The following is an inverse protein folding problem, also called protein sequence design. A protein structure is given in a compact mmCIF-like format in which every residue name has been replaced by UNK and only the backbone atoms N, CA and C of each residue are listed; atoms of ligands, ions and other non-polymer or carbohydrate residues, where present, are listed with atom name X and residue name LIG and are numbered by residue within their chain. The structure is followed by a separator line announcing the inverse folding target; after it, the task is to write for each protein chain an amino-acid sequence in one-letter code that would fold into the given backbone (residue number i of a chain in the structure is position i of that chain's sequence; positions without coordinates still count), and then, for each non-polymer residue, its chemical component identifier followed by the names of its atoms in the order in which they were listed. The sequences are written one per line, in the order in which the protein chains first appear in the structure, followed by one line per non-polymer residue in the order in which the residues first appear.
data_IF_917530324006
#
_entry.id   IF_917530324006
#
_cell.length_a   1.000
_cell.length_b   1.000
_cell.length_c   1.000
_cell.angle_alpha   90.00
_cell.angle_beta   90.00
_cell.angle_gamma   90.00
#
_symmetry.space_group_name_H-M   'P 1'
#
loop_
_entity.id
_entity.type
_entity.pdbx_description
1 polymer ?
#
# COMPACT_ATOMS: atom_id res chain seq x y z
N UNK A 1 13.43 4.54 -17.89
CA UNK A 1 12.72 6.02 -17.59
C UNK A 1 12.39 6.25 -16.86
N UNK A 2 12.94 7.38 -15.70
CA UNK A 2 12.30 7.69 -14.65
C UNK A 2 10.63 8.63 -15.15
N UNK A 3 9.77 8.34 -13.61
CA UNK A 3 8.73 9.39 -14.10
C UNK A 3 9.14 10.57 -13.81
N UNK A 4 8.33 11.34 -14.14
CA UNK A 4 8.29 12.86 -13.08
C UNK A 4 8.45 12.93 -11.66
N UNK A 5 7.01 11.98 -11.52
CA UNK A 5 6.94 11.83 -10.10
C UNK A 5 7.99 11.16 -9.52
N UNK A 6 9.21 9.73 -9.65
CA UNK A 6 10.18 9.23 -9.40
C UNK A 6 10.91 11.08 -9.10
N UNK A 7 11.55 11.95 -10.19
CA UNK A 7 12.29 12.44 -10.31
C UNK A 7 12.00 13.85 -8.87
N UNK A 8 10.76 13.81 -8.67
CA UNK A 8 10.32 15.17 -7.90
C UNK A 8 10.63 14.48 -6.65
N UNK A 9 10.06 13.03 -6.02
CA UNK A 9 10.81 12.62 -4.85
C UNK A 9 12.51 12.12 -4.48
N UNK A 10 12.83 11.82 -5.85
CA UNK A 10 14.77 12.17 -5.51
C UNK A 10 15.00 13.27 -5.46
N UNK A 11 14.45 14.49 -5.51
CA UNK A 11 14.93 15.71 -5.04
C UNK A 11 14.56 15.89 -4.00
N UNK A 12 13.21 16.00 -3.30
CA UNK A 12 12.24 16.02 -2.06
C UNK A 12 13.52 15.15 -1.38
N UNK A 13 13.63 13.54 -1.14
CA UNK A 13 14.30 12.82 -0.29
C UNK A 13 16.18 13.72 -0.53
N UNK A 14 16.45 14.00 -1.14
CA UNK A 14 17.97 14.57 -1.26
C UNK A 14 17.75 15.52 -0.38
N UNK A 15 16.89 16.51 -0.74
CA UNK A 15 16.85 17.54 0.67
C UNK A 15 16.95 17.64 1.71
N UNK A 16 16.05 16.21 2.10
CA UNK A 16 15.67 15.91 3.38
C UNK A 16 16.56 15.24 3.75
N UNK A 17 17.69 14.56 3.19
CA UNK A 17 18.75 13.43 3.73
C UNK A 17 20.05 14.42 3.64
N UNK A 18 20.08 15.97 3.23
CA UNK A 18 21.45 16.77 3.13
C UNK A 18 21.77 17.07 4.49
N UNK A 19 20.43 17.77 5.30
CA UNK A 19 20.36 17.88 6.69
C UNK A 19 21.03 16.91 7.44
N UNK A 20 21.61 15.84 7.34
CA UNK A 20 22.32 14.90 8.05
C UNK A 20 23.70 14.65 7.60
N UNK A 21 24.29 15.19 7.72
CA UNK A 21 26.11 14.93 7.37
C UNK A 21 26.33 12.79 7.36
N UNK A 22 25.56 12.17 8.21
CA UNK A 22 25.56 10.54 8.28
C UNK A 22 24.98 10.39 6.99
N UNK A 23 23.84 10.91 6.43
CA UNK A 23 23.02 10.60 5.37
C UNK A 23 23.49 11.35 3.51
N UNK A 24 24.95 11.93 4.01
CA UNK A 24 25.38 12.45 2.36
C UNK A 24 25.59 11.89 1.53
N UNK A 25 26.17 10.70 1.31
CA UNK A 25 25.66 9.41 0.18
C UNK A 25 24.67 8.77 -0.06
N UNK A 26 23.42 9.02 1.09
CA UNK A 26 22.47 8.84 0.04
C UNK A 26 21.95 10.01 -0.54
N UNK A 27 21.84 11.44 -0.60
CA UNK A 27 21.32 12.61 -0.74
C UNK A 27 21.98 12.63 -1.94
N UNK A 28 23.30 12.13 -1.97
CA UNK A 28 24.36 11.98 -3.66
C UNK A 28 23.69 10.90 -4.19
N UNK A 29 23.34 10.01 -4.04
CA UNK A 29 22.63 8.73 -4.65
C UNK A 29 21.50 9.47 -5.34
N UNK A 30 20.58 9.76 -4.62
CA UNK A 30 19.55 10.46 -4.93
C UNK A 30 19.12 11.37 -5.98
N UNK A 31 20.21 12.56 -5.73
CA UNK A 31 20.45 13.47 -7.04
C UNK A 31 21.13 13.04 -8.08
N UNK A 32 22.37 12.27 -8.00
CA UNK A 32 22.65 11.03 -9.08
C UNK A 32 21.69 10.17 -10.38
N UNK A 33 21.01 9.65 -9.26
CA UNK A 33 19.79 8.82 -9.83
C UNK A 33 18.98 9.50 -10.90
N UNK A 34 18.26 10.95 -10.01
CA UNK A 34 17.54 12.12 -10.58
C UNK A 34 18.15 12.44 -12.01
N UNK A 35 19.43 12.81 -12.70
CA UNK A 35 20.36 13.17 -13.43
C UNK A 35 20.38 11.60 -14.68
N UNK A 36 19.83 10.78 -14.28
CA UNK A 36 20.20 9.68 -14.93
C UNK A 36 21.25 8.90 -15.13
N UNK A 37 21.60 9.42 -14.06
CA UNK A 37 23.82 8.56 -13.77
C UNK A 37 23.60 7.46 -12.95
N UNK A 38 23.57 6.11 -13.44
CA UNK A 38 22.88 4.88 -13.09
C UNK A 38 24.24 4.22 -12.17
N UNK A 39 25.35 4.23 -12.77
CA UNK A 39 26.26 3.76 -12.54
C UNK A 39 27.19 4.62 -11.25
N UNK A 40 27.10 5.80 -10.96
CA UNK A 40 27.94 6.99 -10.10
C UNK A 40 26.57 6.88 -8.88
N UNK A 41 25.24 6.70 -9.27
CA UNK A 41 23.95 6.52 -8.25
C UNK A 41 24.47 5.46 -7.37
N UNK A 42 24.64 4.36 -8.11
CA UNK A 42 24.65 2.98 -7.53
C UNK A 42 26.33 3.03 -6.77
N UNK A 43 27.43 3.71 -6.90
CA UNK A 43 28.47 4.28 -5.87
C UNK A 43 28.32 4.20 -5.25
N UNK A 44 27.16 5.94 -5.08
CA UNK A 44 26.65 6.17 -3.57
C UNK A 44 25.63 5.78 -2.80
N UNK A 45 25.05 5.26 -3.35
CA UNK A 45 24.57 3.43 -2.32
C UNK A 45 25.44 2.77 -1.62
N UNK A 46 25.88 2.70 -2.18
CA UNK A 46 26.93 1.53 -1.68
C UNK A 46 27.79 1.81 -0.56
N UNK A 47 28.10 2.82 -0.97
CA UNK A 47 29.43 3.73 0.14
C UNK A 47 28.32 4.31 1.25
N UNK A 48 27.39 5.10 1.08
CA UNK A 48 25.72 4.78 2.59
C UNK A 48 25.75 3.79 3.23
N UNK A 49 25.50 2.75 2.00
CA UNK A 49 25.14 1.09 2.78
C UNK A 49 26.25 0.58 3.29
N UNK A 50 27.41 0.54 3.60
CA UNK A 50 28.53 0.27 3.72
C UNK A 50 28.40 1.20 4.75
N UNK A 51 28.38 2.40 5.36
CA UNK A 51 28.92 3.21 6.17
C UNK A 51 28.02 2.88 7.20
N UNK A 52 26.43 2.93 6.74
CA UNK A 52 25.44 2.28 8.08
C UNK A 52 26.22 0.79 8.55
N UNK A 53 26.69 0.08 8.06
CA UNK A 53 27.58 -0.95 8.81
C UNK A 53 28.19 -0.80 10.30
N UNK A 54 28.50 0.20 10.40
CA UNK A 54 28.61 0.82 11.71
C UNK A 54 27.85 1.52 12.66
N UNK A 55 26.58 1.94 12.27
CA UNK A 55 25.55 2.33 12.88
C UNK A 55 24.94 1.65 14.14
N UNK A 56 24.29 2.69 15.49
CA UNK A 56 23.91 1.52 16.55
C UNK A 56 22.32 1.70 15.99
N UNK A 57 21.74 0.47 16.76
CA UNK A 57 20.28 0.35 16.08
C UNK A 57 19.40 2.15 16.02
N UNK A 58 19.96 2.79 17.14
CA UNK A 58 19.04 4.06 17.06
C UNK A 58 19.35 5.04 15.77
N UNK A 59 20.61 5.11 14.69
CA UNK A 59 20.76 5.52 13.96
C UNK A 59 20.50 5.33 13.14
N UNK A 60 20.31 3.67 12.67
CA UNK A 60 19.43 3.11 11.77
C UNK A 60 17.68 3.09 11.64
N UNK A 61 17.20 3.52 12.80
CA UNK A 61 15.71 3.92 13.25
C UNK A 61 15.58 5.24 12.54
N UNK A 62 16.77 6.08 13.44
CA UNK A 62 16.68 7.37 13.07
C UNK A 62 16.01 7.57 11.75
N UNK A 63 17.56 6.92 10.59
CA UNK A 63 17.08 6.95 9.29
C UNK A 63 16.03 6.45 8.21
N UNK A 64 15.17 5.51 9.05
CA UNK A 64 13.75 4.97 8.63
C UNK A 64 12.54 5.58 9.15
N UNK A 65 12.46 6.32 9.93
CA UNK A 65 12.20 7.23 10.82
C UNK A 65 12.09 8.63 9.68
N UNK A 66 13.46 9.12 9.36
CA UNK A 66 12.76 9.77 8.32
C UNK A 66 12.99 9.80 7.12
N UNK A 67 13.01 8.48 6.50
CA UNK A 67 12.66 7.93 5.01
C UNK A 67 11.37 7.77 4.51
N UNK A 68 10.47 6.99 5.66
CA UNK A 68 9.28 6.25 5.48
C UNK A 68 8.16 7.32 5.32
N UNK A 69 7.98 8.46 6.30
CA UNK A 69 7.32 9.17 5.80
C UNK A 69 7.23 9.83 4.64
N UNK A 70 8.29 9.98 4.23
CA UNK A 70 8.29 10.62 2.49
C UNK A 70 8.13 9.39 1.63
N UNK A 71 8.29 8.69 2.12
CA UNK A 71 7.85 7.22 1.35
C UNK A 71 6.09 7.19 1.48
N UNK A 72 5.32 7.62 2.33
CA UNK A 72 3.94 7.65 2.59
C UNK A 72 3.28 9.05 1.87
N UNK A 73 4.03 9.93 2.04
CA UNK A 73 3.13 11.41 1.60
C UNK A 73 3.97 11.60 0.11
N UNK A 74 5.13 10.83 -0.70
CA UNK A 74 5.80 11.74 -1.72
C UNK A 74 4.91 10.74 -2.80
N UNK A 75 4.52 10.67 -4.10
CA UNK A 75 3.86 10.33 -4.95
C UNK A 75 5.52 9.67 -5.71
N UNK A 76 5.53 8.40 -5.87
CA UNK A 76 6.78 7.63 -6.21
C UNK A 76 7.81 7.47 -5.64
N UNK A 77 7.84 7.75 -4.01
CA UNK A 77 9.00 7.92 -3.63
C UNK A 77 9.60 6.07 -2.93
N UNK A 78 8.70 5.50 -3.77
CA UNK A 78 8.73 4.05 -3.17
C UNK A 78 9.32 3.23 -4.24
N UNK A 79 9.64 3.85 -4.95
CA UNK A 79 10.43 3.15 -6.71
C UNK A 79 12.30 4.35 -6.85
N UNK A 80 11.53 5.37 -6.37
CA UNK A 80 12.86 6.27 -6.66
C UNK A 80 13.80 6.37 -5.86
N UNK A 81 13.68 6.96 -4.75
CA UNK A 81 14.51 7.23 -3.38
C UNK A 81 14.86 5.55 -2.49
N UNK A 82 13.61 4.75 -2.63
CA UNK A 82 14.04 3.48 -1.79
C UNK A 82 14.01 1.98 -2.69
N UNK A 83 15.04 2.03 -3.81
CA UNK A 83 15.61 1.02 -4.42
C UNK A 83 16.14 -0.16 -3.58
N UNK A 84 15.96 -2.03 -3.92
CA UNK A 84 16.24 -2.91 -3.21
C UNK A 84 17.47 -2.86 -2.40
N UNK A 85 18.62 -2.99 -3.00
CA UNK A 85 19.51 -2.81 -1.79
C UNK A 85 19.05 -1.62 -0.61
N UNK A 86 18.80 -0.80 -0.27
CA UNK A 86 18.50 0.07 0.73
C UNK A 86 16.91 -0.61 1.39
N UNK A 87 16.62 -1.62 0.59
CA UNK A 87 15.47 -2.23 1.25
C UNK A 87 15.83 -3.67 1.87
N UNK A 88 16.85 -4.31 1.32
CA UNK A 88 17.41 -5.54 1.99
C UNK A 88 18.39 -5.45 3.09
N UNK A 89 19.21 -4.17 2.70
CA UNK A 89 20.29 -4.20 3.40
C UNK A 89 20.75 -2.82 4.78
N UNK A 90 19.28 -2.28 4.59
CA UNK A 90 19.05 -1.76 6.06
C UNK A 90 17.94 -1.55 6.07
N UNK A 91 16.79 -1.02 5.46
CA UNK A 91 15.58 -1.10 6.03
C UNK A 91 14.98 -1.96 6.61
N UNK A 92 14.69 -3.23 5.54
CA UNK A 92 13.92 -4.32 6.22
C UNK A 92 14.44 -4.90 7.74
N UNK A 93 16.02 -5.21 7.30
CA UNK A 93 16.43 -5.78 9.07
C UNK A 93 17.00 -4.34 10.08
N UNK A 94 16.25 -3.27 10.31
CA UNK A 94 16.05 -2.64 11.21
C UNK A 94 14.58 -2.35 11.76
N UNK A 95 13.64 -2.44 10.75
CA UNK A 95 12.49 -2.72 10.91
C UNK A 95 12.11 -4.29 11.48
N UNK A 96 12.66 -4.77 11.38
CA UNK A 96 12.78 -6.45 12.08
C UNK A 96 13.27 -5.95 13.53
N UNK A 97 14.15 -5.71 13.70
CA UNK A 97 15.13 -5.48 14.64
C UNK A 97 14.24 -4.87 15.49
N UNK A 98 13.67 -3.85 15.22
CA UNK A 98 12.46 -3.06 15.88
C UNK A 98 11.75 -3.26 16.13
N UNK A 99 10.63 -4.36 15.64
CA UNK A 99 9.52 -4.44 15.76
C UNK A 99 9.67 -5.55 16.79
N UNK A 100 10.37 -6.09 17.08
CA UNK A 100 11.12 -7.18 18.41
C UNK A 100 10.85 -6.79 19.66
N UNK A 101 11.13 -5.62 19.64
CA UNK A 101 10.85 -4.75 21.29
C UNK A 101 10.14 -3.78 21.20
N UNK A 102 9.46 -3.23 20.16
CA UNK A 102 8.31 -1.93 20.32
C UNK A 102 7.10 -2.32 20.99
N UNK A 103 6.81 -1.46 21.56
CA UNK A 103 5.23 -1.32 22.39
C UNK A 103 4.40 -0.90 22.51
N UNK A 104 4.89 0.38 21.83
CA UNK A 104 4.32 1.42 22.14
C UNK A 104 3.89 2.16 20.66
N UNK A 105 4.88 2.70 19.69
CA UNK A 105 4.94 3.18 18.42
C UNK A 105 4.07 2.17 17.39
N UNK A 106 3.15 2.19 16.82
CA UNK A 106 2.24 1.62 15.51
C UNK A 106 3.21 1.79 14.31
N UNK A 107 4.18 2.72 14.04
CA UNK A 107 5.00 2.92 12.72
C UNK A 107 5.40 2.24 12.06
N UNK A 108 6.48 0.98 13.00
CA UNK A 108 7.47 0.11 12.33
C UNK A 108 6.56 -1.14 11.97
N UNK A 109 5.26 -1.31 12.53
CA UNK A 109 4.73 -2.34 12.50
C UNK A 109 4.03 -2.35 11.29
N UNK A 110 3.26 -0.87 10.88
CA UNK A 110 2.94 -0.29 9.80
C UNK A 110 3.72 -0.93 8.06
N UNK A 111 4.52 -0.12 8.58
CA UNK A 111 5.70 -0.20 7.77
C UNK A 111 6.60 -1.57 7.10
N UNK A 112 6.47 -1.92 8.21
CA UNK A 112 6.95 -3.58 8.00
C UNK A 112 6.03 -4.10 6.90
N UNK A 113 4.53 -4.03 7.65
CA UNK A 113 3.43 -5.01 7.07
C UNK A 113 3.03 -4.62 6.06
N UNK A 114 3.12 -3.03 5.41
CA UNK A 114 3.05 -2.59 4.00
C UNK A 114 3.72 -2.83 3.23
N UNK A 115 5.14 -2.79 3.24
CA UNK A 115 6.60 -2.50 2.19
C UNK A 115 6.59 -3.98 2.31
N UNK A 116 6.25 -5.49 2.86
CA UNK A 116 7.16 -6.27 3.05
C UNK A 116 5.92 -7.04 3.58
N UNK A 117 4.52 -7.14 2.70
CA UNK A 117 3.59 -7.85 2.87
C UNK A 117 3.17 -8.79 3.91
N UNK A 118 3.28 -7.83 5.50
CA UNK A 118 2.83 -8.92 6.46
C UNK A 118 1.62 -8.86 7.41
N UNK A 119 0.62 -8.97 6.82
CA UNK A 119 -1.03 -9.05 7.33
C UNK A 119 -0.82 -9.07 9.10
N UNK A 120 -0.12 -9.79 9.70
CA UNK A 120 0.48 -9.58 11.26
C UNK A 120 1.08 -8.57 11.38
N UNK A 121 1.56 -7.61 10.96
CA UNK A 121 2.65 -6.65 11.77
C UNK A 121 1.22 -5.72 11.30
N UNK A 122 0.72 -5.59 10.25
CA UNK A 122 -0.44 -4.76 9.76
C UNK A 122 -1.84 -4.91 11.26
N UNK A 123 -2.32 -5.66 11.65
CA UNK A 123 -3.15 -6.14 12.59
C UNK A 123 -2.08 -5.91 14.14
N UNK A 124 -1.14 -5.79 14.23
CA UNK A 124 -0.28 -5.25 15.21
C UNK A 124 0.01 -4.14 15.71
N UNK A 125 0.33 -3.30 14.09
CA UNK A 125 0.15 -1.87 14.07
C UNK A 125 -1.47 -1.24 14.81
N UNK A 126 -2.61 -1.96 14.62
CA UNK A 126 -3.80 -2.07 14.90
C UNK A 126 -3.87 -1.84 16.22
N UNK A 127 -3.01 -3.12 17.03
CA UNK A 127 -3.26 -3.13 18.56
C UNK A 127 -2.77 -1.94 19.18
N UNK A 128 -1.61 -1.87 19.03
CA UNK A 128 -0.76 -0.89 19.25
C UNK A 128 -1.60 0.38 19.49
N UNK A 129 -1.92 0.59 18.24
CA UNK A 129 -2.54 2.02 17.96
C UNK A 129 -3.69 1.97 17.03
N UNK A 130 -4.92 1.55 17.65
CA UNK A 130 -6.26 1.56 17.05
C UNK A 130 -6.70 2.53 16.23
N UNK A 131 -6.37 3.68 16.37
CA UNK A 131 -6.58 4.75 15.18
C UNK A 131 -5.79 4.92 13.89
N UNK A 132 -4.93 4.14 14.01
CA UNK A 132 -3.99 4.08 12.61
C UNK A 132 -4.49 3.33 11.42
N UNK A 133 -5.45 4.64 10.48
CA UNK A 133 -5.85 4.64 9.58
C UNK A 133 -4.99 3.96 8.39
N UNK A 134 -4.10 4.25 8.19
CA UNK A 134 -2.59 3.61 7.36
C UNK A 134 -2.72 2.69 7.45
N UNK A 135 -2.43 1.97 8.35
CA UNK A 135 -2.51 0.51 8.89
C UNK A 135 -3.82 -0.33 8.09
N UNK A 136 -4.86 0.53 8.60
CA UNK A 136 -5.97 -0.10 8.12
C UNK A 136 -6.51 -0.45 6.73
N UNK A 137 -6.23 1.02 6.06
CA UNK A 137 -6.29 1.16 4.83
C UNK A 137 -5.40 0.41 3.81
N UNK A 138 -4.08 -0.09 4.40
CA UNK A 138 -3.36 -0.94 3.69
C UNK A 138 -4.17 -2.46 3.80
N UNK A 139 -4.79 -2.93 4.80
CA UNK A 139 -5.69 -4.38 4.75
C UNK A 139 -6.85 -3.93 4.12
N UNK A 140 -7.52 -2.98 4.08
CA UNK A 140 -8.57 -2.76 3.35
C UNK A 140 -8.50 -2.75 1.61
N UNK A 141 -7.12 -2.33 1.62
CA UNK A 141 -6.90 -2.16 0.33
C UNK A 141 -6.44 -3.57 -0.23
N UNK A 142 -6.03 -4.63 0.56
CA UNK A 142 -6.05 -6.19 0.47
C UNK A 142 -7.23 -6.48 0.30
N UNK A 143 -7.86 -6.61 1.33
CA UNK A 143 -8.92 -7.17 1.64
C UNK A 143 -9.87 -7.25 0.38
N UNK A 144 -10.28 -5.62 -0.42
CA UNK A 144 -11.05 -5.57 -1.28
C UNK A 144 -10.55 -5.68 -2.59
N UNK A 145 -9.00 -5.81 -2.29
CA UNK A 145 -8.61 -6.59 -3.97
C UNK A 145 -9.37 -8.35 -4.21
N UNK A 146 -8.95 -9.04 -3.11
CA UNK A 146 -10.18 -10.29 -2.82
C UNK A 146 -11.25 -10.41 -3.72
N UNK A 147 -12.06 -9.50 -3.16
CA UNK A 147 -13.33 -9.61 -3.49
C UNK A 147 -13.66 -9.17 -5.33
N UNK A 148 -12.54 -7.84 -5.82
CA UNK A 148 -12.49 -7.78 -6.82
C UNK A 148 -12.21 -8.84 -7.73
N UNK A 149 -11.37 -9.67 -7.24
CA UNK A 149 -10.65 -10.96 -7.99
C UNK A 149 -11.85 -11.90 -8.12
N UNK A 150 -12.68 -11.97 -7.29
CA UNK A 150 -13.68 -13.21 -7.33
C UNK A 150 -14.94 -12.72 -8.39
N UNK A 151 -15.04 -11.28 -8.59
CA UNK A 151 -15.99 -10.74 -9.46
C UNK A 151 -15.28 -10.14 -11.06
N UNK A 152 -13.97 -9.87 -11.24
CA UNK A 152 -13.63 -9.43 -12.39
C UNK A 152 -13.89 -9.96 -13.43
N UNK A 153 -14.19 -10.92 -13.35
CA UNK A 153 -14.14 -11.96 -14.86
C UNK A 153 -15.97 -11.52 -15.55
N UNK A 154 -16.87 -11.12 -14.39
CA UNK A 154 -18.18 -10.99 -14.70
C UNK A 154 -18.70 -10.06 -15.75
N UNK A 155 -19.34 -10.20 -16.68
CA UNK A 155 -20.58 -11.22 -16.69
C UNK A 155 -20.06 -12.72 -17.06
N UNK A 156 -18.98 -13.06 -17.64
CA UNK A 156 -18.15 -14.49 -17.91
C UNK A 156 -17.82 -15.16 -17.32
N UNK A 157 -18.20 -15.13 -16.17
CA UNK A 157 -18.08 -16.00 -14.85
C UNK A 157 -17.51 -15.49 -13.53
N UNK A 158 -18.23 -16.03 -12.25
CA UNK A 158 -17.69 -15.80 -11.57
C UNK A 158 -16.79 -16.39 -10.88
N UNK A 159 -15.05 -16.37 -10.40
CA UNK A 159 -14.61 -16.85 -10.29
C UNK A 159 -14.55 -17.93 -8.67
N UNK A 160 -14.91 -16.77 -7.13
CA UNK A 160 -14.69 -17.32 -5.96
C UNK A 160 -16.13 -17.68 -5.75
N UNK A 161 -16.62 -18.21 -4.38
CA UNK A 161 -17.80 -18.25 -4.34
C UNK A 161 -18.22 -16.96 -3.30
N UNK A 162 -19.83 -16.41 -4.27
CA UNK A 162 -20.47 -15.29 -3.80
C UNK A 162 -21.00 -15.32 -2.17
N UNK A 163 -21.06 -16.30 -1.42
CA UNK A 163 -21.58 -16.63 0.00
C UNK A 163 -20.44 -16.19 0.75
N UNK A 164 -19.54 -17.25 0.66
CA UNK A 164 -17.69 -16.67 1.05
C UNK A 164 -17.47 -15.24 1.12
N UNK A 165 -17.74 -14.68 -0.01
CA UNK A 165 -17.36 -13.49 -0.43
C UNK A 165 -18.52 -12.13 0.65
N UNK A 166 -19.47 -12.83 0.70
CA UNK A 166 -20.74 -11.76 1.53
C UNK A 166 -20.26 -11.77 2.95
N UNK A 167 -19.33 -12.86 3.35
CA UNK A 167 -19.36 -13.28 4.58
C UNK A 167 -17.93 -12.29 5.21
N UNK A 168 -16.98 -12.47 3.60
CA UNK A 168 -15.86 -11.51 4.03
C UNK A 168 -15.65 -10.28 3.95
N UNK A 169 -17.29 -9.47 3.03
CA UNK A 169 -17.75 -7.92 3.32
C UNK A 169 -18.02 -7.70 4.62
N UNK A 170 -18.65 -8.71 5.22
CA UNK A 170 -18.97 -8.00 6.71
C UNK A 170 -17.81 -7.81 7.55
N UNK A 171 -16.19 -8.64 7.28
CA UNK A 171 -15.25 -8.44 8.00
C UNK A 171 -14.48 -7.45 7.11
N UNK A 172 -14.59 -6.68 6.28
CA UNK A 172 -14.47 -5.29 5.78
C UNK A 172 -14.97 -4.54 5.99
N UNK A 173 -16.68 -4.38 6.23
CA UNK A 173 -17.11 -3.35 6.94
C UNK A 173 -16.58 -3.08 8.27
N UNK A 174 -16.57 -3.91 9.39
CA UNK A 174 -16.11 -3.59 10.91
C UNK A 174 -14.78 -2.54 10.18
N UNK A 175 -14.07 -3.10 9.59
CA UNK A 175 -12.88 -2.42 9.37
C UNK A 175 -13.23 -0.88 9.32
N UNK A 176 -13.48 -0.65 7.93
CA UNK A 176 -14.52 0.86 7.58
C UNK A 176 -15.02 1.42 8.92
N UNK A 177 -15.84 0.89 9.67
CA UNK A 177 -16.28 1.33 11.07
C UNK A 177 -15.38 2.07 11.72
N UNK A 178 -14.04 1.55 11.55
CA UNK A 178 -12.66 1.95 13.05
C UNK A 178 -12.31 2.50 11.99
N UNK A 179 -12.38 3.34 10.66
CA UNK A 179 -11.29 4.66 9.89
C UNK A 179 -11.83 5.95 11.22
N UNK A 180 -10.95 6.42 11.41
CA UNK A 180 -11.35 7.53 12.15
C UNK A 180 -11.82 8.81 11.47
N UNK A 181 -10.96 8.61 10.19
CA UNK A 181 -10.97 9.56 8.88
C UNK A 181 -12.39 9.77 8.34
N UNK A 182 -13.13 10.52 8.58
CA UNK A 182 -14.95 10.04 7.73
C UNK A 182 -14.33 10.06 6.19
N UNK A 183 -13.56 10.98 5.68
CA UNK A 183 -13.40 10.35 4.13
C UNK A 183 -12.78 9.59 3.79
N UNK A 184 -11.82 9.10 4.30
CA UNK A 184 -11.53 7.48 4.07
C UNK A 184 -12.71 6.29 4.24
N UNK A 185 -13.45 6.90 5.57
CA UNK A 185 -14.25 5.72 5.73
C UNK A 185 -15.34 6.14 4.19
N UNK A 186 -15.65 7.14 3.93
CA UNK A 186 -17.00 7.31 2.74
C UNK A 186 -16.12 6.82 1.35
N UNK A 187 -14.75 6.47 1.42
CA UNK A 187 -14.15 6.30 0.08
C UNK A 187 -14.38 4.81 0.07
N UNK A 188 -13.65 4.08 1.24
CA UNK A 188 -14.00 2.80 1.31
C UNK A 188 -15.58 2.24 1.83
N UNK A 189 -16.56 2.72 1.52
CA UNK A 189 -17.55 2.52 1.83
C UNK A 189 -18.49 1.94 0.60
N UNK A 190 -18.29 3.15 0.00
CA UNK A 190 -18.17 3.62 -1.85
C UNK A 190 -17.91 2.45 -2.41
N UNK A 191 -16.10 1.93 -1.98
CA UNK A 191 -15.52 0.84 -2.83
C UNK A 191 -15.62 -0.13 -2.84
N UNK A 192 -16.07 -0.63 -1.63
CA UNK A 192 -16.98 -1.65 -1.07
C UNK A 192 -18.54 -1.82 -1.38
N UNK A 193 -19.55 -0.93 -1.58
CA UNK A 193 -20.54 -1.08 -1.84
C UNK A 193 -20.82 -1.63 -3.96
N UNK A 194 -19.80 -0.89 -4.22
CA UNK A 194 -20.00 -1.56 -5.60
C UNK A 194 -19.57 -3.10 -6.14
N UNK A 195 -18.63 -3.98 -5.21
CA UNK A 195 -18.50 -4.65 -5.35
C UNK A 195 -19.65 -5.84 -4.34
N UNK A 196 -20.24 -5.56 -3.78
CA UNK A 196 -21.26 -5.74 -2.89
C UNK A 196 -22.79 -5.91 -3.87
N UNK A 197 -22.30 -4.48 -4.59
CA UNK A 197 -23.70 -4.25 -5.62
C UNK A 197 -23.92 -6.08 -6.59
N UNK A 198 -22.54 -5.83 -7.26
CA UNK A 198 -22.17 -6.40 -8.44
C UNK A 198 -22.55 -8.40 -8.09
N UNK A 199 -22.08 -8.65 -6.40
CA UNK A 199 -22.09 -9.77 -6.10
C UNK A 199 -23.91 -9.64 -5.50
N UNK A 200 -24.48 -9.02 -5.11
CA UNK A 200 -25.85 -9.03 -5.00
C UNK A 200 -26.61 -9.69 -6.02
N UNK A 201 -26.44 -8.42 -7.62
CA UNK A 201 -27.14 -8.65 -8.69
C UNK A 201 -26.67 -10.18 -9.23
N UNK A 202 -25.85 -10.86 -9.01
CA UNK A 202 -25.23 -11.95 -9.75
C UNK A 202 -25.94 -13.14 -8.70
N UNK A 203 -26.46 -13.03 -7.56
CA UNK A 203 -27.29 -13.70 -6.61
C UNK A 203 -28.51 -13.87 -6.83
N UNK A 204 -28.93 -12.63 -7.48
CA UNK A 204 -30.42 -12.42 -8.15
C UNK A 204 -30.50 -12.88 -9.01
N UNK A 205 -29.44 -12.88 -10.22
CA UNK A 205 -29.25 -13.19 -11.46
C UNK A 205 -30.27 -14.80 -11.47
N UNK A 206 -29.27 -15.45 -10.32
CA UNK A 206 -28.92 -16.92 -9.99
C UNK A 206 -30.28 -17.28 -9.76
N UNK A 207 -30.82 -16.40 -9.01
CA UNK A 207 -31.99 -17.13 -8.40
C UNK A 207 -33.30 -16.95 -9.22
N UNK A 208 -33.44 -16.06 -10.39
CA UNK A 208 -34.25 -15.78 -11.57
C UNK A 208 -34.42 -16.90 -12.64
N UNK A 209 -33.35 -17.60 -12.58
CA UNK A 209 -33.25 -18.53 -13.94
C UNK A 209 -33.06 -18.10 -15.52
N UNK A 210 -32.46 -16.77 -15.38
CA UNK A 210 -32.50 -16.15 -16.50
C UNK A 210 -31.29 -16.62 -17.50
N UNK A 211 -30.79 -17.13 -18.71
CA UNK A 211 -29.91 -17.84 -19.28
C UNK A 211 -28.74 -17.14 -19.33
N UNK A 212 -28.67 -15.71 -19.19
CA UNK A 212 -27.85 -14.76 -19.27
C UNK A 212 -27.61 -13.49 -18.21
N UNK A 213 -26.26 -13.39 -17.74
CA UNK A 213 -26.27 -12.37 -16.92
C UNK A 213 -26.67 -11.04 -17.38
N UNK A 214 -25.65 -10.36 -18.55
CA UNK A 214 -25.59 -9.70 -19.13
C UNK A 214 -27.13 -8.75 -19.55
N UNK A 215 -27.73 -9.57 -20.59
CA UNK A 215 -29.01 -9.69 -20.83
C UNK A 215 -30.15 -8.91 -19.17
N UNK A 216 -30.37 -9.72 -18.52
CA UNK A 216 -30.71 -10.01 -17.64
C UNK A 216 -30.18 -8.59 -16.69
N UNK A 217 -29.36 -8.02 -16.84
CA UNK A 217 -28.72 -6.79 -15.95
C UNK A 217 -29.24 -5.44 -16.68
N UNK A 218 -29.46 -5.43 -17.99
CA UNK A 218 -29.44 -4.47 -18.60
C UNK A 218 -31.38 -4.73 -18.48
N UNK A 219 -32.10 -5.55 -18.56
CA UNK A 219 -33.76 -5.80 -18.39
C UNK A 219 -33.70 -5.38 -17.37
N UNK A 220 -32.92 -5.56 -16.41
CA UNK A 220 -33.65 -5.11 -15.15
C UNK A 220 -32.73 -3.67 -14.30
N UNK A 221 -31.76 -3.15 -15.52
CA UNK A 221 -31.49 -1.67 -15.29
C UNK A 221 -30.26 -1.95 -13.55
N UNK A 222 -29.09 -3.11 -13.59
CA UNK A 222 -28.60 -3.58 -12.68
C UNK A 222 -26.93 -3.51 -12.94
N UNK A 223 -26.22 -3.44 -12.57
CA UNK A 223 -24.70 -3.82 -12.37
C UNK A 223 -24.58 -4.58 -12.65
N UNK A 224 -23.71 -5.69 -13.81
CA UNK A 224 -23.87 -7.27 -13.38
C UNK A 224 -21.82 -6.80 -13.87
N UNK A 225 -21.28 -6.23 -13.32
CA UNK A 225 -19.59 -6.16 -13.68
C UNK A 225 -19.21 -5.01 -13.75
N UNK A 226 -17.64 -5.09 -13.56
CA UNK A 226 -16.81 -3.40 -13.91
C UNK A 226 -17.26 -3.28 -15.12
N UNK A 227 -17.89 -1.68 -15.35
CA UNK A 227 -17.78 -1.12 -16.51
C UNK A 227 -16.53 -0.42 -16.91
N UNK A 228 -15.52 -0.48 -16.40
CA UNK A 228 -13.63 -0.29 -16.79
C UNK A 228 -13.09 -0.75 -15.85
N UNK A 229 -12.24 -1.22 -15.48
CA UNK A 229 -11.35 -1.88 -14.08
C UNK A 229 -10.73 -0.57 -13.51
N UNK A 230 -11.01 -1.00 -12.35
CA UNK A 230 -10.56 -0.03 -10.85
C UNK A 230 -9.53 0.64 -11.31
N UNK A 231 -9.05 2.02 -12.24
CA UNK A 231 -8.31 2.59 -12.33
C UNK A 231 -7.90 3.03 -10.85
N UNK A 232 -6.40 2.95 -10.70
CA UNK A 232 -5.99 2.87 -9.52
C UNK A 232 -5.55 4.04 -9.38
N UNK A 233 -6.45 5.17 -8.53
CA UNK A 233 -5.84 6.35 -8.61
C UNK A 233 -5.03 6.78 -7.49
N UNK A 234 -4.01 6.94 -7.57
CA UNK A 234 -3.19 7.34 -6.77
C UNK A 234 -3.90 9.00 -6.75
N UNK A 235 -4.18 9.17 -5.76
CA UNK A 235 -4.67 10.32 -4.96
C UNK A 235 -3.44 11.09 -5.56
N UNK A 236 -3.62 12.43 -5.98
CA UNK A 236 -2.47 13.58 -6.84
C UNK A 236 -2.08 14.58 -5.14
#
# INVERSE_FOLDING_TARGET
MISEEQNIALIEVAKGASDNPAWKDYADYCLLKEKGLRKPALSKLNEFLNSTQGWSAEQRIEFVNFLFPLIETIPGADQGPFPHPLSIRLTKPTLEEWCAYEKSDSKPFRWFGKYYRSEEHLHKALEVNPEDDLARETILNWWTNILYFSIHHLPEGYIGDPVEDLEFAEKIKVQISRLVDPERRDYWTKQLGIDLEIIENYLEWKKSGHPDLASWGKENNKTVGYHLTRAYYFEK
#
